data_IF_853230690021
#
_entry.id   IF_853230690021
#
_cell.length_a   1.000
_cell.length_b   1.000
_cell.length_c   1.000
_cell.angle_alpha   90.00
_cell.angle_beta   90.00
_cell.angle_gamma   90.00
#
_symmetry.space_group_name_H-M   'P 1'
#
loop_
_entity.id
_entity.type
_entity.pdbx_description
1 polymer ?
#
# COMPACT_ATOMS: atom_id res chain seq x y z
N UNK A 1 -5.46 -11.45 -12.74
CA UNK A 1 -6.15 -12.50 -12.93
C UNK A 1 -5.10 -13.64 -12.30
N UNK A 2 -5.96 -14.36 -10.90
CA UNK A 2 -5.20 -15.23 -10.34
C UNK A 2 -3.96 -15.99 -10.93
N UNK A 3 -2.75 -16.71 -10.84
CA UNK A 3 -2.76 -17.80 -11.63
C UNK A 3 -3.60 -19.33 -11.91
N UNK A 4 -3.56 -19.61 -10.64
CA UNK A 4 -4.47 -20.56 -10.14
C UNK A 4 -5.49 -20.69 -11.25
N UNK A 5 -5.96 -19.42 -11.72
CA UNK A 5 -7.70 -19.17 -12.60
C UNK A 5 -6.66 -19.42 -13.88
N UNK A 6 -5.71 -18.60 -14.26
CA UNK A 6 -5.17 -19.08 -15.39
C UNK A 6 -4.57 -20.16 -15.85
N UNK A 7 -4.26 -21.36 -14.96
CA UNK A 7 -3.94 -22.70 -15.53
C UNK A 7 -4.98 -23.00 -15.45
N UNK A 8 -6.34 -23.20 -14.81
CA UNK A 8 -7.17 -23.94 -15.16
C UNK A 8 -7.45 -23.77 -16.72
N UNK A 9 -7.93 -22.58 -16.73
CA UNK A 9 -8.50 -21.89 -18.32
C UNK A 9 -7.51 -22.26 -19.37
N UNK A 10 -6.10 -22.44 -18.80
CA UNK A 10 -5.15 -23.35 -20.20
C UNK A 10 -5.52 -24.42 -20.45
N UNK A 11 -5.87 -25.32 -19.11
CA UNK A 11 -6.12 -26.62 -18.85
C UNK A 11 -7.20 -27.31 -19.56
N UNK A 12 -8.53 -26.48 -19.55
CA UNK A 12 -9.67 -26.36 -20.44
C UNK A 12 -9.47 -26.11 -21.63
N UNK A 13 -8.54 -25.50 -22.25
CA UNK A 13 -8.51 -25.25 -23.81
C UNK A 13 -7.73 -26.61 -24.23
N UNK A 14 -6.70 -26.89 -23.40
CA UNK A 14 -5.35 -28.00 -24.06
C UNK A 14 -6.38 -29.50 -24.02
N UNK A 15 -7.31 -28.95 -23.00
CA UNK A 15 -7.82 -30.26 -23.74
C UNK A 15 -9.58 -30.35 -24.53
N UNK A 16 -8.81 -29.44 -25.44
CA UNK A 16 -9.99 -29.09 -26.39
C UNK A 16 -9.86 -28.83 -27.87
N UNK A 17 -8.25 -27.99 -27.68
CA UNK A 17 -7.85 -27.73 -28.58
C UNK A 17 -6.25 -27.51 -28.71
N UNK A 18 -5.69 -28.78 -29.78
CA UNK A 18 -4.50 -28.83 -30.21
C UNK A 18 -3.70 -27.27 -30.07
N UNK A 19 -2.81 -26.64 -29.13
CA UNK A 19 -2.24 -25.18 -29.79
C UNK A 19 -0.84 -25.40 -29.93
N UNK A 20 -0.25 -25.06 -30.66
CA UNK A 20 0.97 -24.50 -31.27
C UNK A 20 1.88 -23.40 -30.94
N UNK A 21 1.30 -23.01 -30.02
CA UNK A 21 1.59 -21.71 -29.38
C UNK A 21 2.19 -21.83 -27.80
N UNK A 22 2.99 -21.22 -27.39
CA UNK A 22 3.35 -21.55 -26.32
C UNK A 22 2.06 -21.15 -25.02
N UNK A 23 2.51 -21.73 -23.84
CA UNK A 23 1.44 -21.40 -22.80
C UNK A 23 1.99 -20.16 -22.30
N UNK A 24 2.47 -19.56 -22.52
CA UNK A 24 3.39 -17.87 -21.87
C UNK A 24 2.22 -16.80 -22.67
N UNK A 25 2.27 -17.06 -24.07
CA UNK A 25 1.64 -16.36 -25.37
C UNK A 25 0.16 -16.18 -24.62
N UNK A 26 -0.55 -18.03 -24.48
CA UNK A 26 -1.49 -17.76 -24.45
C UNK A 26 -2.29 -17.41 -22.56
N UNK A 27 -1.18 -17.53 -22.02
CA UNK A 27 -1.83 -16.88 -20.66
C UNK A 27 -1.76 -15.29 -20.41
N UNK A 28 -0.97 -15.26 -21.71
CA UNK A 28 -0.50 -13.07 -22.12
C UNK A 28 -2.42 -12.74 -22.49
N UNK A 29 -2.44 -13.42 -23.19
CA UNK A 29 -3.71 -13.08 -24.17
C UNK A 29 -4.89 -13.11 -23.08
N UNK A 30 -5.09 -14.48 -22.19
CA UNK A 30 -6.30 -14.91 -21.11
C UNK A 30 -6.04 -13.50 -20.23
N UNK A 31 -4.67 -13.15 -19.76
CA UNK A 31 -4.78 -11.88 -19.01
C UNK A 31 -5.25 -10.65 -19.80
N UNK A 32 -5.21 -10.50 -21.08
CA UNK A 32 -5.35 -9.10 -21.57
C UNK A 32 -6.76 -9.04 -21.44
N UNK A 33 -7.80 -10.12 -21.92
CA UNK A 33 -9.23 -10.48 -22.40
C UNK A 33 -9.88 -10.48 -20.78
N UNK A 34 -9.45 -10.90 -20.19
CA UNK A 34 -9.61 -10.53 -18.18
C UNK A 34 -9.95 -9.32 -18.00
N UNK A 35 -8.54 -8.70 -18.28
CA UNK A 35 -8.77 -6.76 -18.08
C UNK A 35 -9.84 -6.22 -18.70
N UNK A 36 -9.85 -6.52 -19.51
CA UNK A 36 -10.66 -6.22 -20.64
C UNK A 36 -11.73 -6.10 -20.58
N UNK A 37 -12.12 -7.17 -20.17
CA UNK A 37 -13.84 -8.01 -19.52
C UNK A 37 -13.84 -7.08 -18.20
N UNK A 38 -12.98 -6.88 -16.98
CA UNK A 38 -12.95 -6.28 -16.06
C UNK A 38 -13.62 -5.07 -15.99
N UNK A 39 -12.43 -4.29 -17.36
CA UNK A 39 -13.14 -2.90 -17.81
C UNK A 39 -14.63 -2.61 -18.11
N UNK A 40 -14.67 -3.53 -19.31
CA UNK A 40 -16.35 -3.18 -19.64
C UNK A 40 -17.57 -3.57 -18.67
N UNK A 41 -16.75 -4.66 -17.83
CA UNK A 41 -18.04 -4.77 -16.79
C UNK A 41 -18.15 -3.22 -15.66
N UNK A 42 -17.07 -3.30 -15.26
CA UNK A 42 -16.58 -1.97 -14.54
C UNK A 42 -17.62 -0.74 -14.84
N UNK A 43 -17.50 -0.27 -16.12
CA UNK A 43 -18.02 1.32 -16.79
C UNK A 43 -19.38 0.62 -16.88
N UNK A 44 -20.12 -1.15 -17.24
CA UNK A 44 -21.50 -0.89 -16.92
C UNK A 44 -22.47 -0.94 -15.90
N UNK A 45 -21.39 -1.26 -14.89
CA UNK A 45 -21.85 -1.90 -13.44
C UNK A 45 -21.64 -1.14 -12.41
N UNK A 46 -20.60 -0.23 -12.69
CA UNK A 46 -20.08 0.93 -11.52
C UNK A 46 -21.08 2.27 -11.45
N UNK A 47 -22.04 2.48 -10.60
CA UNK A 47 -22.64 3.57 -10.63
C UNK A 47 -21.72 4.22 -9.31
N UNK A 48 -21.51 5.95 -9.67
CA UNK A 48 -20.78 6.25 -8.68
C UNK A 48 -21.13 6.49 -6.62
N UNK A 49 -22.48 6.69 -7.17
CA UNK A 49 -23.29 7.46 -5.58
C UNK A 49 -24.11 5.98 -5.22
N UNK A 50 -23.44 4.47 -5.22
CA UNK A 50 -24.19 3.71 -4.71
C UNK A 50 -23.09 2.95 -3.63
N UNK A 51 -24.08 2.49 -2.38
CA UNK A 51 -23.57 1.79 -1.55
C UNK A 51 -22.73 1.01 -1.39
N UNK A 52 -21.59 0.56 -0.90
CA UNK A 52 -20.52 -0.71 -0.71
C UNK A 52 -21.94 -1.86 -0.46
N UNK A 53 -22.41 -2.22 0.14
CA UNK A 53 -23.87 -3.06 0.09
C UNK A 53 -24.16 -3.32 -1.17
N UNK A 54 -24.83 -2.28 -1.93
CA UNK A 54 -25.52 -2.69 -2.88
C UNK A 54 -24.78 -2.75 -4.28
N UNK A 55 -23.14 -2.49 -3.94
CA UNK A 55 -22.44 -2.79 -5.19
C UNK A 55 -21.95 -4.59 -5.12
N UNK A 56 -22.35 -5.13 -3.70
CA UNK A 56 -21.82 -6.55 -3.90
C UNK A 56 -23.11 -7.53 -3.93
N UNK A 57 -24.12 -6.72 -4.03
CA UNK A 57 -25.46 -7.76 -4.24
C UNK A 57 -25.65 -7.47 -5.35
N UNK A 58 -25.01 -6.23 -6.75
CA UNK A 58 -25.09 -6.23 -7.95
C UNK A 58 -23.82 -7.06 -8.54
N UNK A 59 -23.86 -8.48 -8.61
CA UNK A 59 -23.01 -8.97 -9.33
C UNK A 59 -23.26 -9.43 -10.58
N UNK A 60 -22.31 -9.12 -11.53
CA UNK A 60 -22.65 -9.34 -13.07
C UNK A 60 -22.88 -10.89 -12.99
N UNK A 61 -24.01 -11.04 -14.31
CA UNK A 61 -23.90 -12.18 -14.53
C UNK A 61 -22.56 -13.04 -15.35
N UNK A 62 -22.41 -14.36 -14.75
CA UNK A 62 -21.08 -15.16 -15.35
C UNK A 62 -19.79 -14.52 -14.21
N UNK A 63 -20.20 -13.68 -12.90
CA UNK A 63 -18.88 -13.70 -12.38
C UNK A 63 -18.87 -13.86 -10.75
N UNK A 64 -18.32 -14.30 -10.09
CA UNK A 64 -18.41 -14.95 -8.82
C UNK A 64 -18.10 -13.63 -7.77
N UNK A 65 -18.78 -13.58 -7.25
CA UNK A 65 -19.23 -13.00 -5.88
C UNK A 65 -17.56 -12.28 -5.53
N UNK A 66 -16.92 -13.29 -5.05
CA UNK A 66 -15.47 -12.94 -4.78
C UNK A 66 -14.26 -12.37 -5.30
N UNK A 67 -14.29 -12.38 -6.77
CA UNK A 67 -13.92 -11.82 -7.96
C UNK A 67 -14.06 -10.18 -8.44
N UNK A 68 -15.68 -10.26 -8.19
CA UNK A 68 -16.22 -8.90 -7.82
C UNK A 68 -15.80 -7.87 -6.77
N UNK A 69 -16.23 -8.87 -5.95
CA UNK A 69 -15.39 -7.99 -4.25
C UNK A 69 -13.89 -6.96 -4.73
N UNK A 70 -13.08 -8.30 -5.50
CA UNK A 70 -11.78 -7.77 -5.56
C UNK A 70 -11.50 -6.76 -6.47
N UNK A 71 -12.70 -6.62 -7.57
CA UNK A 71 -12.58 -5.31 -8.30
C UNK A 71 -12.90 -4.44 -7.65
N UNK A 72 -13.93 -3.87 -6.58
CA UNK A 72 -14.52 -3.15 -6.13
C UNK A 72 -13.80 -2.18 -5.02
N UNK A 73 -12.30 -2.76 -5.16
CA UNK A 73 -11.31 -2.34 -4.15
C UNK A 73 -10.99 -1.08 -3.91
N UNK A 74 -11.47 0.11 -4.61
CA UNK A 74 -10.86 0.93 -5.61
C UNK A 74 -11.06 2.08 -4.68
N UNK A 75 -12.25 2.07 -4.11
CA UNK A 75 -12.18 3.35 -2.64
C UNK A 75 -11.35 3.51 -1.68
N UNK A 76 -10.53 2.07 -1.27
CA UNK A 76 -10.17 1.97 -0.14
C UNK A 76 -8.51 2.67 -0.65
N UNK A 77 -7.80 2.54 -1.46
CA UNK A 77 -7.09 3.16 -2.87
C UNK A 77 -6.90 4.79 -2.58
N UNK A 78 -8.74 5.24 -3.09
CA UNK A 78 -8.44 6.73 -2.77
C UNK A 78 -8.40 7.25 -1.54
N UNK A 79 -9.86 6.44 -0.29
CA UNK A 79 -9.61 7.09 0.82
C UNK A 79 -7.82 6.70 1.55
N UNK A 80 -7.16 5.72 1.23
CA UNK A 80 -5.84 5.73 1.52
C UNK A 80 -4.73 6.95 1.26
N UNK A 81 -4.89 7.48 -0.21
CA UNK A 81 -4.25 8.45 -0.68
C UNK A 81 -4.67 9.94 -0.12
N UNK A 82 -6.44 9.95 0.62
CA UNK A 82 -6.67 11.07 0.75
C UNK A 82 -5.75 11.06 2.42
N UNK A 83 -6.01 10.12 2.80
CA UNK A 83 -5.25 10.09 4.31
C UNK A 83 -3.83 9.86 4.29
N UNK A 84 -2.73 9.89 3.37
CA UNK A 84 -1.51 10.16 3.22
C UNK A 84 -1.38 11.72 3.78
N UNK A 85 -0.82 11.68 5.56
CA UNK A 85 -0.51 12.52 5.87
C UNK A 85 1.12 13.04 5.41
N UNK A 86 2.43 12.09 5.33
CA UNK A 86 3.60 12.56 5.18
C UNK A 86 3.51 12.26 3.29
N UNK A 87 4.51 13.59 2.92
CA UNK A 87 4.42 13.34 1.58
C UNK A 87 5.97 14.07 1.69
N UNK A 88 6.57 13.77 0.58
CA UNK A 88 8.26 13.82 0.34
C UNK A 88 8.42 14.52 -0.37
N UNK A 89 9.70 15.71 -0.31
CA UNK A 89 9.81 16.84 -0.85
C UNK A 89 10.82 16.62 -1.28
N UNK A 90 11.15 15.68 -2.25
CA UNK A 90 12.41 15.14 -2.70
C UNK A 90 11.66 15.82 -4.39
N UNK A 91 10.54 15.73 -4.67
CA UNK A 91 10.14 16.15 -5.90
C UNK A 91 10.28 14.70 -7.06
N UNK A 92 10.81 15.15 -7.58
CA UNK A 92 11.22 14.02 -8.93
C UNK A 92 12.09 13.12 -8.73
N UNK A 93 13.25 13.88 -7.63
CA UNK A 93 14.63 13.59 -7.79
C UNK A 93 14.59 11.71 -6.66
N UNK A 94 14.90 10.93 -7.09
CA UNK A 94 14.76 9.47 -6.50
C UNK A 94 15.12 9.58 -5.08
N UNK A 95 15.18 8.58 -4.23
CA UNK A 95 15.62 8.62 -2.86
C UNK A 95 17.12 8.21 -2.64
N UNK A 96 17.41 7.29 -4.00
CA UNK A 96 19.11 7.20 -3.87
C UNK A 96 19.85 8.26 -4.39
N UNK A 97 18.85 9.14 -5.20
CA UNK A 97 20.01 10.03 -5.64
C UNK A 97 19.69 11.49 -4.51
N UNK A 98 18.88 11.74 -3.72
CA UNK A 98 19.02 12.75 -2.25
C UNK A 98 19.81 12.24 -1.24
N UNK A 99 20.18 10.70 -1.09
CA UNK A 99 21.48 10.41 -0.46
C UNK A 99 22.44 10.90 -0.59
N UNK A 100 22.62 9.81 -1.95
CA UNK A 100 24.10 10.86 -3.05
C UNK A 100 24.68 11.90 -2.98
N UNK A 101 23.71 12.76 -3.38
CA UNK A 101 23.73 14.32 -3.62
C UNK A 101 24.39 14.86 -1.89
N UNK A 102 23.88 14.37 -0.91
CA UNK A 102 24.10 14.44 0.39
C UNK A 102 25.71 14.04 0.96
N UNK A 103 25.44 12.88 0.71
CA UNK A 103 26.91 12.00 1.14
C UNK A 103 28.08 12.66 0.54
N UNK A 104 27.92 13.09 -0.96
CA UNK A 104 28.87 14.23 -1.59
C UNK A 104 29.25 15.09 -1.61
N UNK A 105 28.04 15.77 -0.44
CA UNK A 105 28.29 17.08 0.11
C UNK A 105 28.83 17.07 1.48
N UNK A 106 28.62 16.35 2.39
CA UNK A 106 29.14 16.33 3.66
C UNK A 106 29.99 15.02 3.26
N UNK A 107 30.93 14.44 2.76
CA UNK A 107 31.72 13.77 2.90
C UNK A 107 31.56 12.13 3.69
N UNK A 108 30.05 12.23 4.03
CA UNK A 108 29.91 11.31 5.23
C UNK A 108 28.39 10.34 4.95
N UNK A 109 28.11 9.13 4.86
CA UNK A 109 27.18 7.99 4.55
C UNK A 109 25.94 8.93 5.37
N UNK A 110 24.78 8.82 4.59
CA UNK A 110 23.53 9.36 5.39
C UNK A 110 22.32 8.53 6.23
N UNK A 111 22.65 8.44 7.38
CA UNK A 111 21.55 8.01 7.93
C UNK A 111 20.10 7.48 7.71
N UNK A 112 19.67 6.73 7.76
CA UNK A 112 17.98 6.85 7.99
C UNK A 112 17.14 7.92 8.48
N UNK A 113 18.36 8.40 9.52
CA UNK A 113 16.77 9.51 10.13
C UNK A 113 17.47 10.93 9.54
N UNK A 114 18.43 11.14 9.26
CA UNK A 114 19.07 12.22 8.16
C UNK A 114 18.55 12.10 7.07
N UNK A 115 18.54 10.92 6.00
CA UNK A 115 17.68 10.68 4.73
C UNK A 115 16.12 11.43 5.11
N UNK A 116 15.61 11.17 6.12
CA UNK A 116 13.63 11.14 6.55
C UNK A 116 13.62 12.41 6.37
N UNK A 117 14.95 13.27 7.13
CA UNK A 117 14.66 15.02 7.62
C UNK A 117 15.00 15.40 6.51
N UNK A 118 15.93 15.04 5.38
CA UNK A 118 16.08 15.54 3.78
C UNK A 118 14.96 15.71 3.22
N UNK A 119 14.41 14.82 2.96
CA UNK A 119 13.41 14.11 1.92
C UNK A 119 12.04 14.59 2.94
N UNK A 120 11.68 15.04 3.90
CA UNK A 120 10.55 15.34 4.88
C UNK A 120 10.52 17.09 4.74
N UNK A 121 11.44 17.53 5.15
CA UNK A 121 11.42 19.07 4.86
C UNK A 121 11.30 20.24 3.66
N UNK A 122 10.38 20.85 4.05
CA UNK A 122 10.77 22.00 2.81
C UNK A 122 12.20 22.73 2.23
N UNK A 123 11.86 23.72 1.11
CA UNK A 123 13.66 23.84 0.88
C UNK A 123 14.11 25.22 1.63
N UNK A 124 13.56 25.58 2.80
CA UNK A 124 13.78 26.76 3.53
C UNK A 124 14.33 25.92 5.06
N UNK A 125 14.43 24.53 4.52
CA UNK A 125 14.25 23.74 6.27
C UNK A 125 13.55 23.14 7.41
N UNK A 126 12.66 24.16 7.22
CA UNK A 126 11.27 24.34 8.30
C UNK A 126 10.99 22.86 7.37
N UNK A 127 9.69 22.01 9.00
CA UNK A 127 9.06 20.87 8.88
C UNK A 127 8.05 21.28 7.97
N UNK A 128 7.27 19.75 6.82
CA UNK A 128 6.08 20.42 6.11
C UNK A 128 5.15 20.60 7.17
N UNK A 129 4.90 19.94 8.57
CA UNK A 129 3.98 19.76 9.26
C UNK A 129 4.02 19.81 10.72
N UNK A 130 3.42 20.41 11.76
CA UNK A 130 3.82 20.16 13.05
C UNK A 130 3.69 18.56 13.60
N UNK A 131 3.36 17.78 12.74
CA UNK A 131 2.93 16.11 12.80
C UNK A 131 4.73 15.74 12.42
N UNK A 132 5.28 16.28 11.22
CA UNK A 132 6.51 15.72 10.96
C UNK A 132 7.54 16.57 12.21
N UNK A 133 7.11 17.34 12.95
CA UNK A 133 8.18 18.14 14.15
C UNK A 133 7.97 17.18 15.28
N UNK A 134 6.62 16.41 15.33
CA UNK A 134 6.34 15.36 16.46
C UNK A 134 7.27 14.30 16.45
N UNK A 135 6.87 13.76 15.16
CA UNK A 135 8.03 12.25 14.65
C UNK A 135 9.55 12.50 14.89
N UNK A 136 9.96 13.99 14.51
CA UNK A 136 11.64 14.17 14.57
C UNK A 136 11.67 14.42 16.07
N UNK A 137 10.94 14.94 16.94
CA UNK A 137 11.13 14.74 17.83
C UNK A 137 11.23 13.25 18.81
N UNK A 138 10.24 12.58 18.10
CA UNK A 138 10.18 11.43 19.09
C UNK A 138 11.19 10.32 18.40
N UNK A 139 11.29 10.46 17.54
CA UNK A 139 12.60 9.60 16.78
C UNK A 139 14.20 10.06 17.47
N UNK A 140 14.45 11.24 17.50
CA UNK A 140 15.62 11.70 18.05
C UNK A 140 15.74 11.28 19.83
N UNK A 141 14.50 11.29 20.84
CA UNK A 141 14.59 10.68 21.51
C UNK A 141 14.13 9.99 22.02
N UNK A 142 14.18 8.83 21.27
CA UNK A 142 14.31 7.31 21.19
C UNK A 142 15.08 6.67 20.22
N UNK A 143 15.89 5.56 20.03
CA UNK A 143 16.23 5.05 19.56
C UNK A 143 15.34 4.07 18.58
N UNK A 144 14.39 4.74 17.84
CA UNK A 144 13.41 3.82 17.72
C UNK A 144 13.64 2.93 16.24
N UNK A 145 13.60 1.83 15.99
CA UNK A 145 13.90 1.44 14.65
C UNK A 145 12.77 1.00 14.21
N UNK A 146 13.07 1.27 13.31
CA UNK A 146 11.55 1.33 11.78
C UNK A 146 10.71 0.39 12.28
N UNK A 147 11.17 -1.24 12.43
CA UNK A 147 10.70 -2.15 12.50
C UNK A 147 9.36 -2.34 13.75
N UNK A 148 9.63 -1.96 14.87
CA UNK A 148 8.70 -1.01 15.75
C UNK A 148 7.33 -0.02 15.91
N UNK A 149 7.66 0.59 14.03
CA UNK A 149 6.01 1.10 13.85
C UNK A 149 5.52 0.15 13.18
N UNK A 150 6.10 -0.90 12.40
CA UNK A 150 5.01 -2.17 11.61
C UNK A 150 4.43 -2.65 12.99
N UNK A 151 4.46 -2.82 14.03
CA UNK A 151 3.85 -3.46 15.29
C UNK A 151 2.97 -2.87 15.82
N UNK A 152 2.85 -1.55 15.75
CA UNK A 152 1.73 -0.51 15.98
C UNK A 152 0.82 0.24 14.85
N UNK A 153 1.23 -0.07 13.87
CA UNK A 153 -0.21 -0.90 12.87
C UNK A 153 -1.16 -1.72 13.69
N UNK A 154 -2.05 -1.44 14.29
CA UNK A 154 -2.97 -2.05 14.50
C UNK A 154 -3.95 -2.44 13.09
N UNK A 155 -4.10 -3.65 13.42
CA UNK A 155 -4.94 -4.50 12.46
C UNK A 155 -6.42 -4.27 12.23
N UNK A 156 -6.77 -3.37 11.75
CA UNK A 156 -8.64 -3.03 11.88
C UNK A 156 -8.90 -3.98 11.15
N UNK A 157 -8.44 -4.69 11.14
CA UNK A 157 -9.26 -6.03 10.04
C UNK A 157 -9.48 -8.03 11.50
N UNK A 158 -9.07 -7.51 12.30
CA UNK A 158 -9.21 -8.41 13.66
C UNK A 158 -9.78 -8.32 14.59
N UNK A 159 -11.31 -9.02 14.53
CA UNK A 159 -12.48 -8.83 15.81
C UNK A 159 -12.00 -9.10 16.80
N UNK A 160 -11.00 -10.70 16.97
CA UNK A 160 -11.16 -10.87 18.28
C UNK A 160 -10.30 -10.18 19.67
N UNK A 161 -9.71 -9.09 18.91
CA UNK A 161 -9.13 -8.52 20.29
C UNK A 161 -10.15 -7.32 20.55
N UNK A 162 -11.08 -7.15 21.07
CA UNK A 162 -12.05 -6.26 21.64
C UNK A 162 -11.45 -5.73 23.29
N UNK A 163 -11.35 -4.43 23.45
CA UNK A 163 -11.48 -4.26 25.25
C UNK A 163 -10.43 -3.94 25.70
N UNK A 164 -9.18 -2.55 25.84
CA UNK A 164 -9.84 -2.17 26.89
C UNK A 164 -8.78 -2.70 28.24
N UNK A 165 -7.54 -2.17 28.50
CA UNK A 165 -7.35 -1.50 29.85
C UNK A 165 -5.45 -1.83 29.94
N UNK A 166 -5.06 -0.63 30.22
CA UNK A 166 -3.45 -0.34 30.48
C UNK A 166 -4.00 0.39 32.13
N UNK A 167 -4.51 -0.22 33.27
CA UNK A 167 -4.21 0.41 34.29
C UNK A 167 -3.11 0.08 34.72
N UNK A 168 -2.04 1.26 35.54
CA UNK A 168 -1.15 0.84 36.07
C UNK A 168 0.20 0.29 35.87
N UNK A 169 0.95 1.01 34.62
CA UNK A 169 2.85 1.26 34.82
C UNK A 169 3.21 1.97 35.48
N UNK A 170 3.84 2.24 36.34
CA UNK A 170 4.74 3.22 36.66
C UNK A 170 5.86 2.92 36.44
N UNK A 171 5.92 3.89 35.44
CA UNK A 171 7.43 3.95 34.02
C UNK A 171 8.59 4.77 35.34
N UNK A 172 9.70 3.75 36.40
CA UNK A 172 10.03 4.22 36.67
C UNK A 172 11.21 4.44 35.50
N UNK A 173 11.45 5.81 35.16
CA UNK A 173 12.39 6.48 34.75
C UNK A 173 14.01 6.16 35.46
N UNK A 174 15.09 5.41 35.18
CA UNK A 174 16.48 5.28 35.76
C UNK A 174 17.12 6.30 34.49
N UNK A 175 17.60 7.75 34.59
CA UNK A 175 18.64 8.46 34.06
C UNK A 175 19.85 7.53 34.59
N UNK A 176 20.75 7.67 33.59
CA UNK A 176 22.28 7.67 33.51
C UNK A 176 23.09 8.30 33.47
N UNK A 177 23.57 8.50 34.75
CA UNK A 177 24.87 9.81 34.43
C UNK A 177 25.59 9.96 33.90
#
# INVERSE_FOLDING_TARGET
>A
MPDSNKNQALDNIKERFTLEVSDNYVNKVLGKKWRDHKSTLKKEYFKKNISLEEKLRNVPPGMLRYQWEDTNRERIGTTSRQKKKFTHTAGSKSFACVAEDEEQSSGQKVGRLQHFDITHRKKDGSPMTTEDVEIMVLKGMVKFDFKDRLLIQRNILDPARSNIYIRGVRLKLKFRD
#
